data_IF_368801575662
#
_entry.id   IF_368801575662
#
_cell.length_a   1.000
_cell.length_b   1.000
_cell.length_c   1.000
_cell.angle_alpha   90.00
_cell.angle_beta   90.00
_cell.angle_gamma   90.00
#
_symmetry.space_group_name_H-M   'P 1'
#
loop_
_entity.id
_entity.type
_entity.pdbx_description
1 polymer ?
#
# COMPACT_ATOMS: atom_id res chain seq x y z
N UNK A 1 -14.19 49.81 -13.59
CA UNK A 1 -13.48 48.93 -14.32
C UNK A 1 -12.42 47.77 -13.76
N UNK A 2 -13.06 46.75 -13.28
CA UNK A 2 -11.99 46.05 -12.68
C UNK A 2 -10.64 45.65 -14.02
N UNK A 3 -9.48 45.52 -13.41
CA UNK A 3 -8.60 45.00 -14.69
C UNK A 3 -8.16 43.56 -14.80
N UNK A 4 -8.89 43.24 -15.84
CA UNK A 4 -8.89 41.56 -15.89
C UNK A 4 -6.91 41.49 -16.37
N UNK A 5 -6.27 40.77 -15.55
CA UNK A 5 -5.21 40.43 -16.02
C UNK A 5 -5.13 39.73 -17.47
N UNK A 6 -4.61 40.22 -18.60
CA UNK A 6 -3.76 39.67 -19.75
C UNK A 6 -3.19 38.43 -18.89
N UNK A 7 -3.60 37.34 -20.04
CA UNK A 7 -3.30 35.96 -19.65
C UNK A 7 -2.31 35.32 -20.62
N UNK A 8 -2.92 35.51 -21.88
CA UNK A 8 -2.36 35.13 -23.12
C UNK A 8 -2.93 35.81 -24.33
N UNK A 9 -1.84 36.91 -25.44
CA UNK A 9 -2.11 37.40 -25.94
C UNK A 9 -1.81 37.07 -27.23
N UNK A 10 -2.70 36.37 -28.24
CA UNK A 10 -2.31 36.09 -29.16
C UNK A 10 -1.44 37.51 -30.42
N UNK A 11 -0.82 37.08 -31.69
CA UNK A 11 -0.06 38.14 -31.73
C UNK A 11 -1.21 39.18 -33.04
N UNK A 12 -1.83 38.61 -32.80
CA UNK A 12 -3.34 39.40 -33.21
C UNK A 12 -4.20 40.52 -32.09
N UNK A 13 -3.71 40.60 -30.72
CA UNK A 13 -4.18 41.05 -30.02
C UNK A 13 -5.51 40.32 -29.13
N UNK A 14 -5.49 39.13 -29.83
CA UNK A 14 -6.94 38.35 -29.11
C UNK A 14 -6.17 37.76 -27.47
N UNK A 15 -6.99 38.16 -26.44
CA UNK A 15 -7.10 37.65 -25.65
C UNK A 15 -7.69 36.72 -25.52
N UNK A 16 -7.08 35.23 -24.59
CA UNK A 16 -7.56 34.32 -23.98
C UNK A 16 -8.55 34.61 -22.76
N UNK A 17 -9.93 34.16 -22.51
CA UNK A 17 -10.52 34.25 -21.33
C UNK A 17 -9.89 33.44 -20.60
N UNK A 18 -10.59 33.67 -19.51
CA UNK A 18 -9.59 32.74 -18.01
C UNK A 18 -10.25 31.16 -17.84
N UNK A 19 -11.61 31.41 -18.06
CA UNK A 19 -12.37 30.04 -18.42
C UNK A 19 -11.98 28.81 -18.93
N UNK A 20 -11.02 29.29 -20.40
CA UNK A 20 -10.40 29.14 -21.35
C UNK A 20 -8.94 28.28 -20.67
N UNK A 21 -8.27 29.42 -19.99
CA UNK A 21 -7.48 28.50 -19.49
C UNK A 21 -7.04 27.95 -18.05
N UNK A 22 -8.65 27.84 -17.46
CA UNK A 22 -8.75 26.96 -16.12
C UNK A 22 -9.79 25.74 -17.03
N UNK A 23 -9.74 25.57 -18.36
CA UNK A 23 -10.08 24.22 -19.07
C UNK A 23 -8.85 23.50 -19.49
N UNK A 24 -7.91 24.59 -19.82
CA UNK A 24 -6.80 23.96 -20.13
C UNK A 24 -5.97 23.32 -19.24
N UNK A 25 -6.23 24.07 -17.75
CA UNK A 25 -5.68 23.24 -16.56
C UNK A 25 -6.20 22.14 -16.41
N UNK A 26 -7.73 21.78 -16.60
CA UNK A 26 -8.25 20.62 -15.82
C UNK A 26 -8.03 19.69 -17.02
N UNK A 27 -7.71 19.93 -18.63
CA UNK A 27 -7.10 19.03 -19.56
C UNK A 27 -5.68 18.71 -18.87
N UNK A 28 -4.64 19.37 -18.72
CA UNK A 28 -3.68 19.20 -18.52
C UNK A 28 -3.39 18.29 -17.02
N UNK A 29 -3.91 18.77 -16.26
CA UNK A 29 -4.20 17.94 -15.14
C UNK A 29 -4.25 16.65 -15.34
N UNK A 30 -5.61 16.36 -15.58
CA UNK A 30 -5.93 14.78 -16.63
C UNK A 30 -4.73 14.11 -17.07
N UNK A 31 -4.27 14.87 -18.15
CA UNK A 31 -2.89 14.00 -19.02
C UNK A 31 -1.86 14.16 -18.34
N UNK A 32 -1.00 15.46 -17.58
CA UNK A 32 0.06 15.36 -17.18
C UNK A 32 0.10 16.39 -15.91
N UNK A 33 -0.05 15.64 -14.71
CA UNK A 33 -0.65 16.74 -13.54
C UNK A 33 0.82 17.30 -13.28
N UNK A 34 2.39 17.14 -13.70
CA UNK A 34 3.46 18.34 -13.58
C UNK A 34 3.48 18.96 -14.38
N UNK A 35 2.38 19.17 -15.50
CA UNK A 35 2.43 20.69 -16.47
C UNK A 35 1.55 21.88 -16.24
N UNK A 36 1.12 21.01 -15.17
CA UNK A 36 0.01 22.37 -14.26
C UNK A 36 0.65 22.84 -13.73
N UNK A 37 2.29 22.46 -13.01
CA UNK A 37 2.82 23.09 -12.02
C UNK A 37 3.90 24.10 -13.16
N UNK A 38 4.23 23.58 -14.26
CA UNK A 38 4.88 24.64 -15.12
C UNK A 38 4.11 25.74 -16.00
N UNK A 39 2.62 25.82 -16.11
CA UNK A 39 1.71 26.75 -15.97
C UNK A 39 1.69 27.74 -15.02
N UNK A 40 1.57 27.72 -13.73
CA UNK A 40 1.88 28.29 -12.91
C UNK A 40 2.89 29.12 -13.25
N UNK A 41 4.47 28.69 -13.52
CA UNK A 41 5.27 29.37 -13.04
C UNK A 41 5.92 30.18 -14.64
N UNK A 42 4.69 30.19 -15.58
CA UNK A 42 4.33 31.35 -16.96
C UNK A 42 4.75 33.18 -16.33
N UNK A 43 3.38 33.14 -15.73
CA UNK A 43 3.58 34.32 -15.23
C UNK A 43 2.75 34.74 -13.98
N UNK A 44 3.20 35.75 -13.11
CA UNK A 44 2.03 36.00 -12.21
C UNK A 44 0.32 35.99 -12.05
N UNK A 45 0.20 36.63 -13.19
CA UNK A 45 -1.40 36.42 -13.90
C UNK A 45 -1.56 34.77 -13.44
N UNK A 46 -1.10 34.14 -14.26
CA UNK A 46 -1.46 32.71 -14.23
C UNK A 46 -1.66 31.91 -12.76
N UNK A 47 -0.16 32.24 -11.84
CA UNK A 47 -0.32 31.90 -10.53
C UNK A 47 -1.24 32.10 -10.09
N UNK A 48 -1.55 33.45 -9.87
CA UNK A 48 -2.97 33.67 -9.19
C UNK A 48 -4.33 33.30 -9.59
N UNK A 49 -4.77 33.13 -10.31
CA UNK A 49 -5.60 32.38 -11.53
C UNK A 49 -5.83 30.77 -11.25
N UNK A 50 -4.54 30.27 -11.78
CA UNK A 50 -4.59 28.44 -11.31
C UNK A 50 -4.56 28.55 -9.83
N UNK A 51 -4.07 29.29 -8.58
CA UNK A 51 -3.94 28.92 -7.44
C UNK A 51 -5.20 29.30 -6.50
N UNK A 52 -6.27 30.61 -7.27
CA UNK A 52 -7.47 30.88 -6.61
C UNK A 52 -8.54 29.64 -7.30
N UNK A 53 -8.28 29.07 -8.43
CA UNK A 53 -8.95 27.85 -8.82
C UNK A 53 -8.88 26.56 -8.77
N UNK A 54 -7.60 26.33 -8.02
CA UNK A 54 -7.17 25.07 -7.80
C UNK A 54 -7.96 24.33 -7.40
N UNK A 55 -8.96 24.59 -6.05
CA UNK A 55 -10.16 23.47 -5.47
C UNK A 55 -10.82 22.74 -6.93
N UNK A 56 -11.24 23.82 -7.22
CA UNK A 56 -12.66 23.85 -8.43
C UNK A 56 -11.93 23.29 -9.30
N UNK A 57 -10.77 23.80 -10.26
CA UNK A 57 -9.97 22.46 -11.43
C UNK A 57 -9.67 20.86 -10.77
N UNK A 58 -9.42 21.09 -9.53
CA UNK A 58 -9.31 19.99 -8.54
C UNK A 58 -10.41 18.72 -8.71
N UNK A 59 -11.19 19.56 -7.97
CA UNK A 59 -12.83 18.96 -7.92
C UNK A 59 -13.17 18.55 -9.21
N UNK A 60 -13.11 19.16 -10.10
CA UNK A 60 -14.18 18.85 -11.29
C UNK A 60 -13.24 17.29 -12.42
N UNK A 61 -12.02 17.23 -12.13
CA UNK A 61 -11.83 16.47 -12.67
C UNK A 61 -11.08 14.89 -11.69
N UNK A 62 -12.13 15.05 -10.41
CA UNK A 62 -11.52 14.27 -9.06
C UNK A 62 -12.84 13.68 -8.98
N UNK A 63 -13.79 13.65 -9.71
CA UNK A 63 -15.00 13.07 -9.48
C UNK A 63 -15.58 11.72 -9.47
N UNK A 64 -14.53 10.83 -9.46
CA UNK A 64 -14.68 9.80 -10.61
C UNK A 64 -13.77 8.29 -9.77
N UNK A 65 -14.95 7.80 -9.49
CA UNK A 65 -14.68 6.05 -9.33
C UNK A 65 -13.13 5.44 -9.34
N UNK A 66 -12.60 6.32 -10.40
CA UNK A 66 -10.56 5.99 -10.25
C UNK A 66 -9.96 6.16 -9.40
N UNK A 67 -10.18 6.61 -8.20
CA UNK A 67 -9.79 7.08 -6.79
C UNK A 67 -10.26 6.26 -5.78
N UNK A 68 -11.34 5.50 -5.90
CA UNK A 68 -12.08 5.05 -4.70
C UNK A 68 -11.06 4.02 -3.72
N UNK A 69 -9.75 3.86 -4.43
CA UNK A 69 -8.74 2.74 -3.49
C UNK A 69 -7.70 3.49 -2.55
N UNK A 70 -7.57 4.57 -3.39
CA UNK A 70 -6.40 5.60 -2.84
C UNK A 70 -6.67 6.62 -1.63
N UNK A 71 -7.49 6.61 -0.77
CA UNK A 71 -7.86 7.04 -0.07
C UNK A 71 -7.89 9.08 -0.12
N UNK A 72 -8.61 8.57 -0.96
CA UNK A 72 -9.08 10.46 -1.35
C UNK A 72 -9.73 11.21 -1.17
N UNK A 73 -10.31 10.54 0.02
CA UNK A 73 -11.53 11.70 0.57
C UNK A 73 -10.79 12.05 2.34
N UNK A 74 -9.88 11.26 2.65
CA UNK A 74 -9.33 12.22 3.66
C UNK A 74 -8.35 13.37 3.34
N UNK A 75 -8.91 14.23 4.57
CA UNK A 75 -8.47 16.32 4.57
C UNK A 75 -7.22 16.07 4.22
N UNK A 76 -6.02 15.16 4.58
CA UNK A 76 -4.63 15.61 4.46
C UNK A 76 -4.09 13.77 4.57
N UNK A 77 -2.56 13.43 3.45
CA UNK A 77 -2.55 12.54 3.35
C UNK A 77 -0.57 12.45 3.27
N UNK A 78 -0.01 11.32 3.53
CA UNK A 78 0.98 11.09 2.90
C UNK A 78 1.15 11.35 2.02
N UNK A 79 2.92 12.15 1.32
CA UNK A 79 3.17 11.88 0.38
C UNK A 79 4.11 10.53 0.10
N UNK A 80 3.62 10.28 -1.01
CA UNK A 80 4.46 9.10 -1.47
C UNK A 80 5.87 9.52 -1.96
N UNK A 81 6.83 10.41 -2.10
CA UNK A 81 7.60 11.03 -2.69
C UNK A 81 9.06 10.31 -1.97
N UNK A 82 9.71 9.75 -2.40
CA UNK A 82 10.78 9.10 -1.64
C UNK A 82 12.09 10.57 -1.70
N UNK A 83 12.99 10.88 -0.05
CA UNK A 83 11.56 9.74 1.19
C UNK A 83 10.64 10.16 1.26
N UNK A 84 9.45 9.87 1.51
CA UNK A 84 8.44 10.23 2.07
C UNK A 84 8.16 10.84 3.10
N UNK A 85 8.63 12.34 3.06
CA UNK A 85 8.47 13.34 3.62
C UNK A 85 7.53 12.75 4.61
N UNK A 86 7.37 13.27 6.14
CA UNK A 86 5.85 14.21 6.85
C UNK A 86 5.64 14.95 6.09
N UNK A 87 5.57 15.58 5.01
CA UNK A 87 4.69 16.48 3.91
C UNK A 87 3.49 15.76 4.29
N UNK A 88 2.70 16.74 4.53
CA UNK A 88 1.32 16.78 4.50
C UNK A 88 0.81 17.11 2.68
N UNK A 89 -0.10 16.68 2.42
CA UNK A 89 -0.75 16.73 1.09
C UNK A 89 -1.87 17.22 1.87
N UNK A 90 -2.71 18.56 1.44
CA UNK A 90 -4.11 18.52 1.83
C UNK A 90 -5.09 18.41 0.22
N UNK A 91 -5.94 18.29 0.54
CA UNK A 91 -7.34 17.78 -0.26
C UNK A 91 -7.73 18.36 -1.44
N UNK A 92 -7.76 18.57 -2.78
CA UNK A 92 -8.10 19.17 -3.73
C UNK A 92 -7.21 20.20 -4.39
N UNK A 93 -6.00 19.93 -3.74
CA UNK A 93 -4.49 20.50 -4.78
C UNK A 93 -4.10 19.89 -5.59
N UNK A 94 -3.00 20.68 -6.81
CA UNK A 94 -2.34 19.92 -7.79
C UNK A 94 -1.50 18.65 -7.15
N UNK A 95 -0.74 19.02 -6.23
CA UNK A 95 0.16 17.94 -5.41
C UNK A 95 -1.16 17.10 -4.96
N UNK A 96 -2.18 17.03 -4.40
CA UNK A 96 -3.09 15.68 -4.03
C UNK A 96 -3.71 15.10 -5.06
N UNK A 97 -3.68 15.85 -6.39
CA UNK A 97 -4.60 14.81 -7.78
C UNK A 97 -3.03 14.51 -8.02
N UNK A 98 -2.14 14.59 -8.28
CA UNK A 98 -0.69 13.90 -8.99
C UNK A 98 -0.14 12.60 -7.99
N UNK A 99 -0.59 12.83 -6.45
CA UNK A 99 -0.78 11.61 -5.75
C UNK A 99 -1.37 10.76 -5.57
N UNK A 100 -2.90 11.06 -6.17
CA UNK A 100 -3.79 10.07 -6.16
C UNK A 100 -3.59 9.03 -7.41
N UNK A 101 -3.23 10.06 -8.53
CA UNK A 101 -2.83 9.30 -10.16
C UNK A 101 -1.48 8.05 -9.59
N UNK A 102 -0.67 8.93 -8.77
CA UNK A 102 0.44 8.20 -8.07
C UNK A 102 -0.14 6.62 -7.70
N UNK A 103 -1.17 6.74 -6.73
CA UNK A 103 -1.27 5.67 -5.60
C UNK A 103 -2.23 4.64 -6.94
N UNK A 104 -3.33 5.29 -7.44
CA UNK A 104 -3.69 4.39 -8.31
C UNK A 104 -2.67 3.55 -9.17
N UNK A 105 -1.84 3.95 -10.04
CA UNK A 105 -0.70 3.09 -10.60
C UNK A 105 -0.01 2.42 -9.68
N UNK A 106 0.00 2.90 -8.28
CA UNK A 106 0.65 1.91 -7.63
C UNK A 106 0.01 0.58 -6.93
N UNK A 107 -1.23 1.13 -6.59
CA UNK A 107 -1.86 -0.39 -6.85
C UNK A 107 -2.08 -1.02 -7.86
N UNK A 108 -2.32 -0.88 -8.70
CA UNK A 108 -2.73 -1.62 -10.18
C UNK A 108 -1.08 -2.47 -9.97
N UNK A 109 0.06 -1.87 -10.00
CA UNK A 109 1.30 -2.48 -10.30
C UNK A 109 1.35 -3.57 -9.22
N UNK A 110 1.14 -2.79 -7.90
CA UNK A 110 1.00 -4.30 -6.55
C UNK A 110 0.27 -5.17 -6.91
N UNK A 111 -0.64 -5.12 -7.40
CA UNK A 111 -2.32 -6.32 -7.52
C UNK A 111 -1.45 -7.07 -8.92
N UNK A 112 -0.52 -7.19 -9.95
CA UNK A 112 -0.30 -7.95 -10.33
C UNK A 112 1.26 -7.98 -10.09
N UNK A 113 2.11 -7.44 -9.40
CA UNK A 113 3.25 -8.03 -8.88
C UNK A 113 3.28 -9.38 -7.93
N UNK A 114 4.44 -10.01 -8.38
CA UNK A 114 4.34 -11.24 -7.67
C UNK A 114 4.53 -11.16 -5.94
N UNK A 115 5.24 -10.21 -5.68
CA UNK A 115 4.63 -9.38 -3.86
C UNK A 115 3.82 -9.47 -3.68
N UNK A 116 2.51 -9.40 -4.21
CA UNK A 116 1.25 -9.71 -3.83
C UNK A 116 0.78 -11.34 -4.08
N UNK A 117 1.26 -12.21 -4.44
CA UNK A 117 0.67 -13.61 -5.34
C UNK A 117 0.20 -14.00 -4.11
N UNK A 118 -1.07 -14.71 -4.18
CA UNK A 118 -1.65 -15.29 -3.30
C UNK A 118 -2.14 -16.54 -3.98
N UNK A 119 -1.21 -17.47 -4.54
CA UNK A 119 -0.99 -19.07 -4.81
C UNK A 119 -0.35 -19.40 -3.87
N UNK A 120 -1.05 -20.63 -3.76
CA UNK A 120 -0.78 -21.65 -2.61
C UNK A 120 -0.27 -23.04 -3.68
N UNK A 121 0.40 -23.64 -3.33
CA UNK A 121 1.24 -24.19 -4.37
C UNK A 121 1.07 -25.62 -3.51
N UNK A 122 0.24 -25.69 -2.19
CA UNK A 122 0.32 -26.62 -1.24
C UNK A 122 -1.26 -27.54 -1.57
N UNK A 123 -1.29 -28.20 -2.50
CA UNK A 123 -2.54 -28.99 -3.18
C UNK A 123 -3.18 -29.39 -2.51
N UNK A 124 -3.44 -29.14 -0.64
CA UNK A 124 -4.27 -29.34 0.54
C UNK A 124 -4.92 -28.78 0.43
N UNK A 125 -5.33 -27.55 -0.04
CA UNK A 125 -6.69 -27.01 0.36
C UNK A 125 -7.65 -27.12 -0.18
N UNK A 126 -9.39 -26.66 0.19
CA UNK A 126 -10.55 -27.17 -0.11
C UNK A 126 -10.68 -25.97 -1.31
N UNK A 127 -10.84 -26.11 -2.96
CA UNK A 127 -10.87 -24.92 -3.57
C UNK A 127 -12.39 -24.90 -3.56
N UNK A 128 -12.42 -23.61 -3.70
CA UNK A 128 -13.87 -22.88 -3.42
C UNK A 128 -14.52 -23.37 -5.20
N UNK A 129 -15.75 -23.59 -5.68
CA UNK A 129 -16.56 -24.04 -6.36
C UNK A 129 -16.53 -22.50 -7.29
N UNK A 130 -15.29 -21.57 -7.94
CA UNK A 130 -15.60 -20.31 -8.50
C UNK A 130 -15.04 -21.02 -9.68
N UNK A 131 -15.41 -20.13 -11.10
CA UNK A 131 -14.66 -20.06 -12.00
C UNK A 131 -12.99 -19.14 -12.02
N UNK A 132 -12.18 -19.79 -13.02
CA UNK A 132 -10.95 -19.18 -12.54
C UNK A 132 -10.52 -17.54 -12.68
N UNK A 133 -11.72 -17.33 -13.19
CA UNK A 133 -12.01 -15.86 -14.15
C UNK A 133 -12.93 -14.84 -12.55
N UNK A 134 -13.40 -15.57 -11.61
CA UNK A 134 -13.85 -15.00 -10.96
C UNK A 134 -13.23 -15.64 -9.69
N UNK A 135 -12.75 -16.33 -9.76
CA UNK A 135 -11.63 -16.49 -8.45
C UNK A 135 -10.63 -14.76 -8.37
N UNK A 136 -9.82 -15.20 -9.64
CA UNK A 136 -9.36 -14.00 -10.11
C UNK A 136 -9.83 -12.71 -9.55
N UNK A 137 -10.92 -12.04 -10.04
CA UNK A 137 -11.69 -10.62 -9.98
C UNK A 137 -11.53 -10.46 -8.44
N UNK A 138 -12.30 -11.86 -7.70
CA UNK A 138 -12.35 -11.45 -6.05
C UNK A 138 -11.09 -11.42 -4.98
N UNK A 139 -9.43 -11.80 -5.77
CA UNK A 139 -8.34 -11.67 -5.68
C UNK A 139 -8.02 -10.58 -5.50
N UNK A 140 -8.24 -9.91 -6.88
CA UNK A 140 -7.91 -8.56 -7.39
C UNK A 140 -8.88 -7.33 -6.34
N UNK A 141 -9.74 -7.48 -6.32
CA UNK A 141 -10.78 -6.56 -5.57
C UNK A 141 -10.25 -6.65 -3.84
N UNK A 142 -9.85 -8.27 -3.10
CA UNK A 142 -9.66 -8.22 -2.10
C UNK A 142 -8.32 -7.07 -2.05
N UNK A 143 -7.60 -7.74 -3.10
CA UNK A 143 -5.82 -6.71 -2.81
C UNK A 143 -5.83 -5.18 -2.84
N UNK A 144 -7.01 -4.82 -4.06
CA UNK A 144 -7.43 -3.23 -4.11
C UNK A 144 -7.88 -2.64 -2.42
N UNK A 145 -8.23 -3.41 -1.77
CA UNK A 145 -9.23 -3.16 -0.48
C UNK A 145 -8.03 -3.45 0.43
N UNK A 146 -7.31 -4.37 0.54
CA UNK A 146 -6.07 -4.35 1.75
C UNK A 146 -4.98 -3.34 1.33
N UNK A 147 -4.42 -2.69 0.08
CA UNK A 147 -3.83 -1.95 -0.03
C UNK A 147 -4.21 -0.63 0.49
N UNK A 148 -5.85 -0.44 0.20
CA UNK A 148 -6.32 1.01 0.48
C UNK A 148 -6.98 0.89 2.06
N UNK A 149 -6.57 -0.02 2.86
CA UNK A 149 -6.34 -0.46 4.13
C UNK A 149 -4.98 0.34 4.56
N UNK A 150 -4.15 0.55 4.25
CA UNK A 150 -2.62 -0.10 4.14
C UNK A 150 -2.50 1.53 3.68
N UNK A 151 -3.39 2.26 2.87
CA UNK A 151 -2.71 3.74 3.01
C UNK A 151 -3.60 4.24 3.75
N UNK A 152 -5.10 4.06 4.55
CA UNK A 152 -5.50 4.59 5.36
C UNK A 152 -4.12 4.61 7.01
N UNK A 153 -3.92 3.24 6.88
CA UNK A 153 -3.19 2.90 8.08
C UNK A 153 -2.13 4.18 8.01
N UNK A 154 -1.04 4.31 6.76
CA UNK A 154 -0.33 5.48 6.78
C UNK A 154 -0.75 6.92 7.09
N UNK A 155 -1.53 6.90 6.21
CA UNK A 155 -2.17 8.29 6.29
C UNK A 155 -2.62 8.89 7.53
N UNK A 156 -3.15 8.02 8.61
CA UNK A 156 -3.14 7.91 9.54
C UNK A 156 -2.40 8.59 10.83
N UNK A 157 -1.31 8.98 10.41
CA UNK A 157 0.33 9.19 11.04
C UNK A 157 0.44 10.38 10.48
N UNK A 158 0.19 10.61 9.40
CA UNK A 158 0.77 12.17 8.24
C UNK A 158 0.73 13.79 9.62
N UNK A 159 1.44 14.23 9.15
CA UNK A 159 2.38 15.23 10.40
C UNK A 159 2.56 14.57 11.48
N UNK A 160 2.74 13.40 11.41
CA UNK A 160 3.23 12.92 12.91
C UNK A 160 5.21 12.76 12.82
N UNK A 161 5.73 13.04 13.78
CA UNK A 161 7.59 12.55 13.25
C UNK A 161 7.76 11.90 14.90
N UNK A 162 7.39 11.57 16.30
CA UNK A 162 7.64 11.16 17.30
C UNK A 162 6.80 9.49 16.90
N UNK A 163 7.55 8.41 17.20
CA UNK A 163 7.54 6.59 17.08
C UNK A 163 6.03 6.53 17.94
N UNK A 164 5.69 7.10 19.19
CA UNK A 164 5.22 7.06 20.15
C UNK A 164 3.74 7.23 20.16
N UNK A 165 3.26 8.34 19.33
CA UNK A 165 2.12 9.24 18.78
C UNK A 165 2.16 8.53 17.21
N UNK A 166 3.08 8.43 16.24
CA UNK A 166 2.54 7.11 15.43
C UNK A 166 1.83 5.99 16.01
N UNK A 167 2.88 5.15 16.75
CA UNK A 167 2.01 3.97 17.22
C UNK A 167 0.90 4.29 17.55
N UNK A 168 0.42 5.17 18.87
CA UNK A 168 -1.15 5.58 19.69
C UNK A 168 -1.93 5.79 18.16
N UNK A 169 -1.58 6.57 17.53
CA UNK A 169 -2.86 6.76 16.17
C UNK A 169 -2.68 5.61 15.35
N UNK A 170 -1.54 4.57 15.35
CA UNK A 170 -1.92 3.64 14.26
C UNK A 170 -2.99 2.52 14.85
N UNK A 171 -3.07 2.21 16.54
CA UNK A 171 -3.42 1.50 17.32
C UNK A 171 -4.86 1.87 17.41
N UNK A 172 -5.14 3.73 17.29
CA UNK A 172 -6.77 3.96 17.07
C UNK A 172 -7.38 3.41 16.14
N UNK A 173 -6.56 3.48 15.10
CA UNK A 173 -7.14 3.16 13.70
C UNK A 173 -7.73 1.74 13.04
N UNK A 174 -6.50 0.83 14.14
CA UNK A 174 -6.98 -0.57 13.93
C UNK A 174 -7.79 -0.71 15.00
N UNK A 175 -8.03 -0.37 16.19
CA UNK A 175 -9.05 -0.15 16.99
C UNK A 175 -10.60 0.22 16.48
N UNK A 176 -10.35 1.33 15.41
CA UNK A 176 -11.96 1.34 14.49
C UNK A 176 -12.11 0.90 13.91
N UNK A 177 -11.21 -0.67 13.37
CA UNK A 177 -11.60 -0.88 12.00
C UNK A 177 -12.56 -2.30 12.64
N UNK A 178 -13.41 -2.17 11.69
CA UNK A 178 -14.18 -3.72 11.44
C UNK A 178 -13.52 -4.70 11.40
N UNK A 179 -13.87 -6.03 11.83
CA UNK A 179 -13.36 -7.40 12.17
C UNK A 179 -13.19 -7.90 10.62
N UNK A 180 -14.24 -7.73 9.64
CA UNK A 180 -13.56 -7.75 8.37
C UNK A 180 -13.00 -7.04 7.56
N UNK A 181 -12.37 -5.97 8.14
CA UNK A 181 -11.24 -4.43 7.57
C UNK A 181 -10.18 -5.03 8.14
N UNK A 182 -9.90 -5.20 9.27
CA UNK A 182 -8.62 -5.71 10.03
C UNK A 182 -8.05 -6.91 9.81
N UNK A 183 -8.74 -8.08 9.66
CA UNK A 183 -8.39 -9.60 8.94
C UNK A 183 -8.10 -9.24 7.37
N UNK A 184 -8.59 -8.06 6.77
CA UNK A 184 -8.29 -8.06 5.21
C UNK A 184 -6.80 -7.34 5.52
N UNK A 185 -6.28 -6.11 6.24
CA UNK A 185 -5.24 -5.64 6.61
C UNK A 185 -4.21 -6.72 6.97
N UNK A 186 -4.80 -7.74 7.95
CA UNK A 186 -4.11 -8.61 8.31
C UNK A 186 -3.33 -9.55 7.62
N UNK A 187 -3.96 -9.50 6.49
CA UNK A 187 -4.04 -11.05 5.60
C UNK A 187 -3.00 -10.05 4.34
N UNK A 188 -3.75 -8.93 3.84
CA UNK A 188 -2.46 -8.28 2.57
C UNK A 188 -1.18 -7.56 3.58
N UNK A 189 -0.85 -7.74 4.64
CA UNK A 189 0.54 -7.42 5.19
C UNK A 189 1.16 -8.77 4.87
N UNK A 190 0.72 -9.94 5.36
CA UNK A 190 1.96 -11.03 5.11
C UNK A 190 1.82 -11.26 4.06
N UNK A 191 0.66 -11.77 2.70
CA UNK A 191 1.00 -11.83 1.52
C UNK A 191 2.13 -11.09 1.20
N UNK A 192 2.12 -9.97 1.28
CA UNK A 192 3.29 -8.93 0.86
C UNK A 192 4.91 -9.41 1.62
N UNK A 193 4.30 -9.58 2.77
CA UNK A 193 5.64 -10.09 3.52
C UNK A 193 6.04 -11.13 3.35
N UNK A 194 5.26 -12.60 2.97
CA UNK A 194 5.50 -13.97 2.09
C UNK A 194 6.33 -13.79 0.57
N UNK A 195 5.69 -12.64 -0.32
CA UNK A 195 5.98 -12.47 -1.29
C UNK A 195 7.54 -11.84 -1.28
N UNK A 196 7.73 -10.79 -0.15
CA UNK A 196 9.18 -10.32 0.12
C UNK A 196 10.17 -11.68 0.38
N UNK A 197 9.65 -12.37 1.00
CA UNK A 197 10.71 -13.92 2.17
C UNK A 197 10.70 -14.37 0.56
N UNK A 198 10.03 -14.92 -0.55
CA UNK A 198 9.79 -15.90 -1.98
C UNK A 198 11.11 -14.96 -2.79
N UNK A 199 10.81 -13.60 -2.85
CA UNK A 199 11.68 -12.96 -3.99
C UNK A 199 12.94 -13.05 -3.15
N UNK A 200 13.45 -12.27 -2.08
CA UNK A 200 14.31 -12.53 -1.54
C UNK A 200 15.55 -13.54 -1.78
N UNK A 201 14.59 -14.82 -0.88
CA UNK A 201 15.05 -16.72 -1.05
C UNK A 201 15.84 -16.94 -2.37
N UNK A 202 14.71 -16.32 -3.30
CA UNK A 202 15.14 -16.44 -4.48
C UNK A 202 16.43 -16.11 -5.41
N UNK A 203 16.32 -14.54 -5.36
CA UNK A 203 17.74 -13.69 -5.38
C UNK A 203 18.82 -14.10 -4.85
N UNK A 204 18.79 -14.40 -2.77
CA UNK A 204 19.87 -15.05 -2.37
C UNK A 204 20.70 -16.63 -3.45
N UNK A 205 19.60 -17.51 -3.60
CA UNK A 205 20.16 -18.75 -4.05
C UNK A 205 20.58 -18.38 -5.83
N UNK A 206 20.57 -17.53 -6.32
CA UNK A 206 20.79 -16.92 -7.86
C UNK A 206 22.17 -16.39 -7.07
N UNK A 207 22.97 -15.97 -6.40
CA UNK A 207 24.18 -15.33 -6.43
C UNK A 207 25.08 -16.51 -5.95
N UNK A 208 24.04 -17.51 -5.20
CA UNK A 208 25.03 -18.80 -4.72
C UNK A 208 25.96 -19.73 -6.47
N UNK A 209 27.68 -19.11 -6.14
CA UNK A 209 28.49 -19.77 -7.36
C UNK A 209 28.50 -20.91 -7.71
N UNK A 210 27.48 -21.85 -7.42
CA UNK A 210 27.10 -23.17 -7.95
C UNK A 210 26.80 -24.01 -9.16
N UNK A 211 25.62 -22.42 -9.73
CA UNK A 211 24.80 -22.80 -10.88
C UNK A 211 25.63 -21.97 -12.20
N UNK A 212 26.59 -21.99 -12.22
CA UNK A 212 27.09 -21.22 -14.00
C UNK A 212 27.40 -21.42 -14.99
N UNK A 213 26.13 -22.58 -15.10
CA UNK A 213 25.30 -23.09 -16.32
C UNK A 213 24.20 -23.20 -16.66
N UNK A 214 23.88 -22.02 -17.47
CA UNK A 214 22.35 -21.30 -18.13
C UNK A 214 21.50 -21.13 -17.47
N UNK A 215 21.03 -19.76 -16.81
CA UNK A 215 20.37 -19.26 -16.95
C UNK A 215 20.33 -17.70 -17.13
N UNK A 216 19.52 -17.33 -18.23
CA UNK A 216 19.15 -16.08 -19.32
C UNK A 216 18.42 -15.23 -17.99
N UNK A 217 18.21 -15.25 -16.71
CA UNK A 217 17.52 -14.80 -15.96
C UNK A 217 17.73 -13.02 -15.99
N UNK A 218 16.76 -12.47 -15.97
CA UNK A 218 16.54 -10.71 -15.97
C UNK A 218 16.05 -10.44 -14.40
N UNK A 219 16.71 -10.93 -13.23
CA UNK A 219 15.99 -10.59 -12.19
C UNK A 219 16.88 -9.58 -11.71
N UNK A 220 16.78 -8.23 -11.93
CA UNK A 220 17.83 -7.56 -11.16
C UNK A 220 17.24 -6.76 -9.61
N UNK A 221 17.02 -7.46 -9.15
CA UNK A 221 17.10 -6.93 -7.56
C UNK A 221 18.49 -7.09 -7.13
N UNK A 222 19.77 -6.19 -7.58
CA UNK A 222 20.37 -6.38 -6.06
C UNK A 222 20.32 -5.76 -4.63
N UNK A 223 19.94 -7.01 -4.13
CA UNK A 223 19.63 -6.93 -3.01
C UNK A 223 21.26 -6.12 -2.39
N UNK A 224 21.25 -4.74 -1.39
CA UNK A 224 22.30 -4.38 -0.55
C UNK A 224 22.54 -5.56 0.26
N UNK A 225 22.88 -6.91 -0.22
CA UNK A 225 23.12 -7.97 1.03
C UNK A 225 24.26 -7.14 1.50
N UNK A 226 24.12 -7.24 3.09
CA UNK A 226 25.71 -6.89 3.74
C UNK A 226 26.35 -8.01 3.59
N UNK A 227 27.86 -7.41 3.06
CA UNK A 227 28.84 -8.16 2.46
C UNK A 227 29.25 -9.63 3.32
N UNK A 228 29.19 -9.72 4.50
CA UNK A 228 28.83 -10.71 5.23
C UNK A 228 27.60 -11.54 6.25
N UNK A 229 27.14 -11.91 5.69
CA UNK A 229 25.91 -12.65 6.04
C UNK A 229 26.70 -14.02 6.57
N UNK A 230 27.04 -14.64 7.38
CA UNK A 230 27.40 -16.19 7.75
C UNK A 230 26.44 -16.96 7.21
N UNK A 231 27.33 -17.90 6.19
CA UNK A 231 26.65 -18.51 5.39
C UNK A 231 25.35 -19.89 6.58
N UNK A 232 25.70 -19.77 7.61
CA UNK A 232 24.89 -20.57 9.04
C UNK A 232 23.64 -19.85 9.03
N UNK A 233 23.37 -18.75 8.50
CA UNK A 233 22.40 -18.01 8.79
C UNK A 233 21.18 -17.97 7.83
N UNK A 234 21.62 -18.06 6.49
CA UNK A 234 21.07 -18.08 4.93
C UNK A 234 20.15 -20.14 5.13
N UNK A 235 21.46 -20.68 6.09
CA UNK A 235 20.84 -22.08 5.46
C UNK A 235 19.15 -22.11 6.61
N UNK A 236 19.50 -21.36 7.39
CA UNK A 236 18.52 -21.26 8.14
C UNK A 236 16.94 -20.19 8.00
N UNK A 237 16.94 -19.91 7.03
CA UNK A 237 16.31 -18.53 6.82
C UNK A 237 15.93 -17.55 7.79
N UNK A 238 16.56 -17.85 8.97
CA UNK A 238 15.74 -16.61 10.29
C UNK A 238 16.33 -15.36 9.65
N UNK A 239 17.93 -14.99 9.14
CA UNK A 239 17.63 -13.51 8.82
C UNK A 239 17.19 -12.87 7.98
N UNK A 240 16.04 -13.95 6.92
CA UNK A 240 15.28 -13.46 5.63
C UNK A 240 14.07 -13.41 6.43
N UNK A 241 13.79 -14.10 7.33
CA UNK A 241 12.63 -13.85 8.37
C UNK A 241 12.26 -12.91 9.29
N UNK A 242 13.60 -12.60 9.57
CA UNK A 242 13.90 -10.75 10.27
C UNK A 242 13.81 -9.60 9.62
N UNK A 243 14.32 -9.78 8.21
CA UNK A 243 14.10 -8.83 7.37
C UNK A 243 12.74 -8.64 6.91
N UNK A 244 11.53 -9.72 7.05
CA UNK A 244 10.31 -9.78 6.55
C UNK A 244 9.90 -9.46 8.36
N UNK A 245 9.99 -9.47 9.00
CA UNK A 245 8.83 -8.88 10.05
C UNK A 245 9.46 -7.21 10.13
N UNK A 246 11.33 -6.71 9.71
CA UNK A 246 11.08 -5.08 9.47
C UNK A 246 10.46 -4.65 8.33
N UNK A 247 10.45 -5.54 7.38
CA UNK A 247 9.67 -4.92 5.99
C UNK A 247 7.87 -4.71 6.27
N UNK A 248 7.69 -5.96 6.80
CA UNK A 248 6.46 -5.47 7.50
C UNK A 248 6.10 -4.67 8.17
N UNK A 249 6.45 -4.62 9.01
CA UNK A 249 6.50 -3.18 10.04
C UNK A 249 6.75 -1.60 9.25
N UNK A 250 7.60 -1.88 8.12
CA UNK A 250 7.93 -0.89 7.12
C UNK A 250 6.98 -0.01 6.83
N UNK A 251 6.18 -1.00 5.89
CA UNK A 251 4.83 -1.82 5.25
C UNK A 251 3.55 -0.94 5.82
N UNK A 252 3.57 -1.12 7.29
CA UNK A 252 2.33 -0.56 8.43
C UNK A 252 2.96 1.08 8.19
N UNK A 253 3.97 1.12 8.76
CA UNK A 253 4.29 2.77 8.60
C UNK A 253 4.19 3.53 7.25
N UNK A 254 4.68 2.96 6.31
CA UNK A 254 4.68 4.12 4.87
C UNK A 254 3.91 3.57 3.99
N UNK A 255 3.03 2.27 4.35
CA UNK A 255 2.06 2.34 3.23
C UNK A 255 2.38 1.05 2.12
N UNK A 256 1.52 1.07 0.85
CA UNK A 256 1.80 0.36 -0.14
C UNK A 256 3.12 0.93 -0.95
N UNK A 257 3.33 2.29 -0.67
CA UNK A 257 4.52 3.04 -1.27
C UNK A 257 6.00 1.92 -0.96
N UNK A 258 6.14 1.83 0.19
CA UNK A 258 6.88 0.86 0.71
C UNK A 258 7.26 -0.45 -0.18
N UNK A 259 6.53 -0.86 -0.23
CA UNK A 259 6.54 -2.59 -1.12
C UNK A 259 7.04 -2.00 -2.21
N UNK A 260 6.13 -0.93 -3.19
CA UNK A 260 6.63 -0.74 -4.79
C UNK A 260 7.59 -0.17 -4.75
N UNK A 261 8.41 0.77 -3.94
CA UNK A 261 9.76 1.36 -3.60
C UNK A 261 10.56 0.78 -3.46
N UNK A 262 10.64 -0.39 -3.35
CA UNK A 262 11.01 -1.80 -2.57
C UNK A 262 11.57 -2.78 -3.72
N UNK A 263 10.48 -2.92 -4.57
CA UNK A 263 10.53 -3.89 -5.87
C UNK A 263 10.46 -3.13 -7.46
N UNK A 264 10.57 -2.03 -7.59
CA UNK A 264 10.45 -1.61 -8.52
C UNK A 264 12.37 -1.33 -9.06
N UNK A 265 12.73 -1.19 -8.29
CA UNK A 265 14.23 -1.26 -8.23
C UNK A 265 14.88 0.08 -8.82
N UNK A 266 15.70 -0.06 -9.61
CA UNK A 266 16.88 1.05 -10.20
C UNK A 266 16.13 1.40 -11.79
N UNK A 267 14.86 1.14 -11.65
CA UNK A 267 14.31 1.12 -13.14
C UNK A 267 14.22 3.29 -13.03
N UNK A 268 14.01 3.82 -12.15
CA UNK A 268 14.51 5.46 -12.06
C UNK A 268 15.93 5.98 -11.26
N UNK A 269 16.44 6.06 -12.33
CA UNK A 269 17.89 5.95 -11.80
C UNK A 269 18.41 7.81 -11.45
N UNK A 270 16.95 8.31 -11.39
CA UNK A 270 17.55 9.87 -10.71
C UNK A 270 16.08 10.01 -9.54
N UNK A 271 15.23 9.25 -9.13
CA UNK A 271 14.81 9.18 -7.66
C UNK A 271 15.07 8.13 -6.85
N UNK A 272 15.84 6.60 -7.09
CA UNK A 272 16.31 5.62 -6.48
C UNK A 272 15.63 5.43 -5.18
N UNK A 273 14.44 5.39 -5.65
CA UNK A 273 13.45 4.58 -4.80
C UNK A 273 13.76 3.32 -3.90
N UNK A 274 14.37 2.29 -4.58
CA UNK A 274 15.07 1.56 -3.71
C UNK A 274 16.29 1.68 -2.23
N UNK A 275 17.00 2.89 -2.85
CA UNK A 275 17.93 2.70 -1.60
C UNK A 275 17.18 3.75 -0.76
N UNK A 276 16.00 4.29 -0.44
CA UNK A 276 15.19 4.77 0.35
C UNK A 276 14.49 3.65 1.47
N UNK A 277 13.91 2.06 0.46
CA UNK A 277 13.24 1.65 0.83
C UNK A 277 14.23 0.38 1.51
N UNK A 278 15.45 0.31 1.23
CA UNK A 278 17.29 -0.69 1.99
C UNK A 278 17.22 0.11 2.91
N UNK A 279 17.58 1.21 3.03
CA UNK A 279 17.81 2.89 4.23
C UNK A 279 17.35 2.03 4.78
N UNK A 280 15.98 2.05 5.33
CA UNK A 280 14.86 2.13 6.38
C UNK A 280 14.41 0.25 6.61
N UNK A 281 14.73 -0.46 5.81
CA UNK A 281 14.97 -1.58 6.26
C UNK A 281 16.62 -1.91 6.98
N UNK A 282 17.31 -1.27 6.59
CA UNK A 282 18.49 -1.33 7.63
C UNK A 282 17.87 -0.69 8.65
N UNK A 283 17.97 0.77 9.47
CA UNK A 283 17.53 1.24 10.06
C UNK A 283 16.72 0.35 10.89
N UNK A 284 15.69 -0.61 10.37
CA UNK A 284 14.98 -1.22 11.21
C UNK A 284 15.30 -2.68 11.85
N UNK A 285 16.50 -3.32 11.22
CA UNK A 285 17.17 -4.30 11.23
C UNK A 285 18.34 -3.63 12.75
N UNK A 286 18.42 -2.77 12.39
CA UNK A 286 19.63 -1.94 13.57
C UNK A 286 18.75 -1.75 15.11
N UNK A 287 17.66 -1.20 14.43
CA UNK A 287 16.78 -0.71 15.67
C UNK A 287 16.60 -2.42 16.48
N UNK A 288 15.91 -3.60 15.52
CA UNK A 288 15.52 -4.61 16.32
C UNK A 288 16.83 -5.50 17.03
N UNK A 289 18.18 -5.17 16.46
CA UNK A 289 18.97 -5.87 17.25
C UNK A 289 19.92 -4.95 18.48
N UNK A 290 19.46 -3.40 18.70
CA UNK A 290 19.77 -2.59 19.34
C UNK A 290 18.47 -3.07 20.44
N UNK A 291 17.73 -2.91 20.20
CA UNK A 291 16.99 -3.76 21.60
C UNK A 291 17.23 -4.92 21.78
N UNK A 292 17.90 -5.88 21.77
CA UNK A 292 17.77 -7.34 21.65
C UNK A 292 19.26 -7.49 22.52
N UNK A 293 19.73 -6.61 22.31
CA UNK A 293 21.18 -6.34 23.12
C UNK A 293 21.25 -5.56 24.43
N UNK A 294 19.95 -5.07 24.14
CA UNK A 294 19.32 -4.41 25.76
C UNK A 294 19.83 -2.86 25.60
N UNK A 295 20.38 -1.88 24.63
CA UNK A 295 20.53 -0.92 24.32
C UNK A 295 18.91 -0.45 24.47
N UNK A 296 18.28 -0.01 23.71
CA UNK A 296 17.00 0.72 23.38
C UNK A 296 15.93 -0.07 24.71
N UNK A 297 15.48 0.34 25.76
CA UNK A 297 14.15 0.21 26.50
C UNK A 297 12.87 0.11 26.10
N UNK A 298 12.89 1.16 25.05
CA UNK A 298 11.35 0.77 24.12
C UNK A 298 11.17 -0.25 23.26
N UNK A 299 10.25 -1.44 23.69
CA UNK A 299 10.05 -2.55 22.64
C UNK A 299 9.45 -1.56 21.30
N UNK A 300 10.20 -0.78 20.19
CA UNK A 300 9.71 -0.58 18.97
C UNK A 300 9.14 -1.70 18.27
N UNK A 301 8.35 -1.42 18.00
CA UNK A 301 8.10 -1.14 16.23
C UNK A 301 7.68 -2.54 15.71
N UNK A 302 7.40 -4.13 15.81
CA UNK A 302 6.75 -4.69 15.34
C UNK A 302 5.61 -5.82 15.39
N UNK A 303 4.94 -5.29 16.64
CA UNK A 303 3.83 -6.23 16.79
C UNK A 303 2.61 -5.76 16.36
N UNK A 304 2.28 -4.41 15.80
CA UNK A 304 0.28 -3.69 15.61
C UNK A 304 -0.24 -4.98 15.32
N UNK A 305 -0.12 -5.95 14.45
CA UNK A 305 -1.11 -6.74 13.52
C UNK A 305 -1.43 -8.49 14.17
N UNK A 306 -0.23 -8.13 14.61
CA UNK A 306 0.29 -10.31 15.01
C UNK A 306 -0.64 -10.52 16.28
N UNK A 307 -1.11 -9.62 17.14
CA UNK A 307 -1.56 -9.81 18.15
C UNK A 307 -3.02 -10.07 18.37
N UNK A 308 -3.92 -9.61 18.16
CA UNK A 308 -5.05 -9.04 17.71
C UNK A 308 -5.75 -10.79 17.44
N UNK A 309 -5.45 -11.79 17.15
CA UNK A 309 -6.20 -13.04 17.60
C UNK A 309 -6.67 -13.68 18.76
N UNK A 310 -8.00 -13.50 19.43
CA UNK A 310 -7.98 -14.04 20.98
C UNK A 310 -8.24 -15.62 21.28
N UNK A 311 -6.58 -15.94 20.96
CA UNK A 311 -5.92 -17.50 21.47
C UNK A 311 -4.59 -17.46 21.87
N UNK A 312 -4.48 -17.75 23.11
CA UNK A 312 -2.86 -18.01 23.52
C UNK A 312 -2.19 -16.61 24.06
N UNK A 313 -2.42 -16.37 25.13
CA UNK A 313 -1.98 -15.66 26.76
C UNK A 313 -0.48 -16.55 26.94
N UNK A 314 0.63 -16.19 26.75
CA UNK A 314 1.52 -17.02 27.01
C UNK A 314 2.89 -15.60 27.27
N UNK A 315 3.87 -16.12 28.40
CA UNK A 315 4.51 -15.48 29.18
C UNK A 315 6.26 -15.48 28.11
N UNK A 316 6.71 -14.13 27.90
CA UNK A 316 8.27 -14.43 27.93
C UNK A 316 9.17 -15.44 27.50
N UNK A 317 9.09 -15.77 25.86
CA UNK A 317 10.49 -16.90 25.38
C UNK A 317 10.63 -16.31 24.54
N UNK A 318 11.76 -16.77 23.94
CA UNK A 318 12.48 -16.38 22.81
C UNK A 318 11.67 -16.44 21.18
N UNK A 319 11.90 -15.10 20.53
CA UNK A 319 11.01 -15.06 19.47
C UNK A 319 11.48 -16.37 18.87
N UNK A 320 12.93 -16.71 18.03
CA UNK A 320 12.48 -18.23 17.13
C UNK A 320 11.97 -19.18 17.63
N UNK A 321 11.08 -19.62 18.65
CA UNK A 321 10.44 -20.49 18.58
C UNK A 321 8.40 -20.52 18.30
N UNK A 322 8.10 -19.19 18.07
CA UNK A 322 6.63 -19.17 17.50
C UNK A 322 6.71 -19.04 15.98
N UNK A 323 7.45 -19.07 15.85
CA UNK A 323 7.42 -19.22 14.44
C UNK A 323 7.31 -20.09 13.06
N UNK A 324 7.35 -21.67 13.68
CA UNK A 324 7.51 -22.74 12.70
C UNK A 324 5.64 -22.90 12.31
N UNK A 325 4.47 -22.22 12.98
CA UNK A 325 3.33 -22.64 12.63
C UNK A 325 2.76 -21.88 12.02
N UNK A 326 3.10 -20.73 11.08
CA UNK A 326 2.10 -20.09 10.55
C UNK A 326 1.42 -19.92 9.23
N UNK A 327 1.81 -21.05 9.02
CA UNK A 327 1.22 -21.26 7.12
C UNK A 327 0.01 -21.69 6.76
N UNK A 328 -0.51 -22.09 7.88
CA UNK A 328 -2.17 -22.54 7.93
C UNK A 328 -3.45 -21.33 8.29
N UNK A 329 -3.30 -20.51 8.52
CA UNK A 329 -4.23 -19.72 9.20
C UNK A 329 -5.30 -18.71 8.57
N UNK A 330 -4.59 -18.43 6.98
CA UNK A 330 -5.28 -17.73 5.95
C UNK A 330 -6.35 -18.48 5.08
N UNK A 331 -6.34 -19.29 4.80
CA UNK A 331 -7.47 -20.27 4.47
C UNK A 331 -8.84 -20.52 5.26
N UNK A 332 -8.33 -20.86 6.85
CA UNK A 332 -9.56 -20.54 7.82
C UNK A 332 -10.23 -19.49 7.70
N UNK A 333 -9.75 -18.27 7.75
CA UNK A 333 -9.91 -16.91 8.14
C UNK A 333 -11.17 -16.38 6.49
N UNK A 334 -10.17 -17.06 5.30
CA UNK A 334 -11.21 -16.97 4.35
C UNK A 334 -12.32 -17.73 4.14
N UNK A 335 -11.93 -19.44 4.60
CA UNK A 335 -13.54 -20.10 4.82
C UNK A 335 -14.67 -19.71 5.50
N UNK A 336 -13.74 -19.14 6.87
CA UNK A 336 -14.79 -18.67 7.67
C UNK A 336 -15.40 -17.63 7.44
N UNK A 337 -15.23 -16.13 6.70
CA UNK A 337 -16.02 -15.42 5.93
C UNK A 337 -16.99 -16.33 5.16
N UNK A 338 -16.44 -16.76 3.61
CA UNK A 338 -17.70 -17.14 2.54
C UNK A 338 -18.41 -17.86 2.89
N UNK A 339 -17.96 -19.28 4.36
CA UNK A 339 -19.08 -19.78 4.75
C UNK A 339 -20.14 -18.94 5.87
N UNK A 340 -19.71 -17.64 6.69
CA UNK A 340 -20.72 -17.01 7.03
C UNK A 340 -21.51 -16.00 5.85
N UNK A 341 -21.11 -15.63 4.89
CA UNK A 341 -21.40 -14.80 3.59
C UNK A 341 -22.61 -15.97 3.36
N UNK A 342 -22.53 -17.12 2.94
CA UNK A 342 -23.62 -18.10 2.38
C UNK A 342 -24.48 -18.18 3.21
N UNK A 343 -24.51 -18.25 4.43
CA UNK A 343 -25.45 -18.75 5.79
C UNK A 343 -26.28 -16.98 5.89
N UNK A 344 -25.82 -16.07 5.34
CA UNK A 344 -26.65 -14.74 5.50
C UNK A 344 -27.70 -14.51 4.32
N UNK A 345 -26.76 -15.11 3.21
CA UNK A 345 -27.64 -15.30 2.00
C UNK A 345 -29.34 -16.31 2.20
N UNK A 346 -28.73 -17.48 3.06
CA UNK A 346 -29.82 -18.76 3.19
C UNK A 346 -30.85 -18.05 3.47
N UNK A 347 -30.55 -17.26 4.75
CA UNK A 347 -31.78 -16.96 5.92
C UNK A 347 -32.74 -15.66 5.01
N UNK A 348 -32.43 -15.40 3.93
CA UNK A 348 -33.82 -14.45 3.20
C UNK A 348 -34.30 -15.07 1.75
N UNK A 349 -33.95 -16.65 1.90
CA UNK A 349 -34.66 -17.41 0.61
C UNK A 349 -35.71 -18.55 1.51
N UNK A 350 -36.46 -17.81 2.64
CA UNK A 350 -37.79 -18.03 2.81
C UNK A 350 -38.94 -17.38 2.78
N UNK A 351 -39.83 -17.55 1.76
CA UNK A 351 -41.01 -16.65 1.57
C UNK A 351 -41.70 -17.37 2.11
N UNK A 352 -42.94 -16.70 2.86
CA UNK A 352 -43.88 -16.76 4.42
C UNK A 352 -44.72 -17.58 3.03
N UNK A 353 -44.91 -18.76 2.77
CA UNK A 353 -45.93 -19.59 2.41
C UNK A 353 -47.71 -18.75 3.30
N UNK A 354 -48.30 -18.00 2.14
CA UNK A 354 -49.59 -17.53 2.47
C UNK A 354 -49.91 -18.70 1.91
N UNK A 355 -51.12 -19.36 3.57
CA UNK A 355 -52.13 -20.03 3.77
C UNK A 355 -53.06 -19.54 3.29
N UNK A 356 -53.76 -19.98 2.43
CA UNK A 356 -54.73 -19.45 2.31
C UNK A 356 -56.09 -21.09 2.44
N UNK A 357 -56.56 -21.06 3.60
CA UNK A 357 -57.93 -21.57 3.99
C UNK A 357 -59.36 -20.78 3.52
N UNK A 358 -59.66 -21.62 2.11
CA UNK A 358 -60.97 -21.28 1.63
C UNK A 358 -61.64 -22.52 2.35
N UNK A 359 -62.92 -22.46 3.00
CA UNK A 359 -63.85 -23.32 3.32
C UNK A 359 -64.98 -22.57 3.85
N UNK A 360 -65.64 -21.97 3.31
CA UNK A 360 -67.52 -22.76 2.92
C UNK A 360 -68.54 -22.33 3.93
#
# INVERSE_FOLDING_TARGET
MSYIPSFLQSNGGSHIPPEVCLKIAEALLESDPKSVTAMTSLSKSFYTLLKSYERSVTKSVSDDSRFAYTNASQPSILASRAPPNTAQISTLTYKWYQEMKDRRSLIEFLITHEITAMQDSSNGWPCLDLSIGEAFKLEQEFKRRGLHLLFRLADCTTGLSETKDIRMKQAQYLDSLKVNELATLGCIVEVIGQGFFTITKAALLDQLPSSRLSSNSKSTLTLAVPPQIPWHDLQTDNWIRECMCVFEDRLQRFGPYFAWAYVTGYRDRKRRPDLWASSELQEGLDNMNAYELGYTMSPTKVKLLRFRHPTLSAPAMSFSKHWSSGSGLWHRVLLEKVRKSRQSVSRFGKSPQTTLKGQS
#
